data_IF_112415442224
#
_entry.id   IF_112415442224
#
_cell.length_a   1.000
_cell.length_b   1.000
_cell.length_c   1.000
_cell.angle_alpha   90.00
_cell.angle_beta   90.00
_cell.angle_gamma   90.00
#
_symmetry.space_group_name_H-M   'P 1'
#
loop_
_entity.id
_entity.type
_entity.pdbx_description
1 polymer ?
#
# COMPACT_ATOMS: atom_id res chain seq x y z
N UNK A 1 -18.93 -12.79 -4.09
CA UNK A 1 -20.32 -11.63 -4.51
C UNK A 1 -20.65 -10.91 -5.50
N UNK A 2 -21.34 -11.03 -6.47
CA UNK A 2 -21.56 -10.39 -7.65
C UNK A 2 -22.21 -8.81 -6.97
N UNK A 3 -21.51 -7.47 -6.67
CA UNK A 3 -22.36 -6.69 -6.49
C UNK A 3 -22.81 -6.53 -7.51
N UNK A 4 -24.11 -6.14 -7.91
CA UNK A 4 -24.98 -5.45 -8.75
C UNK A 4 -25.24 -4.07 -8.75
N UNK A 5 -24.46 -3.34 -9.47
CA UNK A 5 -24.41 -1.89 -9.49
C UNK A 5 -25.58 -1.90 -10.06
N UNK A 6 -26.24 -0.90 -9.51
CA UNK A 6 -27.33 -0.03 -10.06
C UNK A 6 -27.30 1.05 -10.64
N UNK A 7 -27.46 1.79 -11.12
CA UNK A 7 -27.00 3.25 -12.02
C UNK A 7 -27.20 4.26 -11.18
N UNK A 8 -26.70 3.88 -9.52
CA UNK A 8 -26.60 4.81 -8.68
C UNK A 8 -25.28 5.21 -8.54
N UNK A 9 -24.32 4.60 -9.17
CA UNK A 9 -22.76 5.24 -9.19
C UNK A 9 -22.08 4.46 -8.34
N UNK A 10 -20.82 4.69 -7.77
CA UNK A 10 -19.99 3.70 -7.57
C UNK A 10 -19.62 4.02 -6.75
N UNK A 11 -19.60 3.40 -5.73
CA UNK A 11 -19.39 3.89 -4.01
C UNK A 11 -17.35 3.95 -3.98
N UNK A 12 -16.82 4.54 -3.17
CA UNK A 12 -15.10 4.78 -3.82
C UNK A 12 -14.61 3.92 -2.17
N UNK A 13 -15.23 2.58 -1.54
CA UNK A 13 -14.97 2.02 -0.76
C UNK A 13 -13.91 0.46 -1.63
N UNK A 14 -13.46 0.38 -0.57
CA UNK A 14 -12.37 -0.39 -1.33
C UNK A 14 -11.50 -0.18 -2.30
N UNK A 15 -11.14 1.00 -2.67
CA UNK A 15 -10.53 1.33 -3.81
C UNK A 15 -8.80 1.75 -3.14
N UNK A 16 -8.21 0.98 -3.97
CA UNK A 16 -6.68 1.10 -3.50
C UNK A 16 -5.59 1.25 -5.00
N UNK A 17 -4.25 1.26 -4.71
CA UNK A 17 -3.45 1.27 -5.38
C UNK A 17 -2.63 0.41 -5.19
N UNK A 18 -1.77 -0.40 -6.32
CA UNK A 18 -1.56 -1.03 -6.74
C UNK A 18 -0.04 -1.12 -6.92
N UNK A 19 1.14 -2.10 -6.88
CA UNK A 19 2.26 -2.32 -7.42
C UNK A 19 2.43 -3.48 -8.65
N UNK A 20 3.39 -2.99 -9.51
CA UNK A 20 3.66 -4.36 -10.29
C UNK A 20 4.82 -4.71 -9.29
N UNK A 21 4.35 -6.43 -9.20
CA UNK A 21 5.39 -7.44 -8.74
C UNK A 21 6.15 -7.87 -9.95
N UNK A 22 7.84 -7.80 -10.74
CA UNK A 22 7.57 -8.67 -11.45
C UNK A 22 8.24 -10.17 -11.18
N UNK A 23 8.21 -10.33 -9.90
CA UNK A 23 8.71 -11.79 -9.47
C UNK A 23 7.18 -12.51 -9.63
N UNK A 24 6.14 -12.33 -9.13
CA UNK A 24 4.55 -12.26 -9.29
C UNK A 24 3.95 -12.23 -10.63
N UNK A 25 4.38 -11.57 -11.58
CA UNK A 25 4.17 -11.03 -12.98
C UNK A 25 2.19 -10.75 -12.57
N UNK A 26 2.41 -9.76 -11.18
CA UNK A 26 1.35 -9.02 -11.22
C UNK A 26 1.13 -7.24 -10.21
N UNK A 27 0.24 -7.08 -10.08
CA UNK A 27 -0.16 -6.30 -9.64
C UNK A 27 -0.28 -6.53 -8.02
N UNK A 28 0.39 -5.89 -6.98
CA UNK A 28 0.66 -6.00 -5.12
C UNK A 28 -0.17 -4.86 -4.72
N UNK A 29 -0.50 -4.95 -3.98
CA UNK A 29 -1.58 -3.93 -2.94
C UNK A 29 -0.43 -2.63 -2.58
N UNK A 30 -0.23 -1.60 -3.07
CA UNK A 30 0.94 -0.86 -2.57
C UNK A 30 0.24 -0.71 -1.24
N UNK A 31 -1.03 0.90 -1.08
CA UNK A 31 -1.94 1.62 -0.33
C UNK A 31 -3.63 1.17 -0.57
N UNK A 32 -4.06 0.81 0.41
CA UNK A 32 -5.55 1.52 0.44
C UNK A 32 -5.66 2.97 0.54
N UNK A 33 -6.31 3.46 -0.19
CA UNK A 33 -7.00 4.77 -0.07
C UNK A 33 -8.05 5.17 0.50
N UNK A 34 -8.30 6.33 0.92
CA UNK A 34 -9.06 6.90 1.33
C UNK A 34 -9.62 8.31 0.64
N UNK A 35 -9.25 8.65 -0.61
CA UNK A 35 -9.17 9.10 -1.56
C UNK A 35 -8.35 9.28 -2.40
N UNK A 36 -8.79 9.22 -4.07
CA UNK A 36 -8.33 9.11 -5.26
C UNK A 36 -8.34 10.14 -6.03
N UNK A 37 -7.05 10.25 -6.52
CA UNK A 37 -6.90 11.87 -7.72
C UNK A 37 -8.56 11.36 -8.62
N UNK A 38 -8.55 12.44 -9.96
CA UNK A 38 -9.20 12.46 -11.51
C UNK A 38 -8.20 11.87 -11.69
N UNK A 39 -8.73 10.75 -12.81
CA UNK A 39 -8.30 10.61 -13.81
C UNK A 39 -8.51 11.00 -15.14
N UNK A 40 -6.94 11.75 -15.50
CA UNK A 40 -6.93 12.22 -16.96
C UNK A 40 -7.70 14.02 -16.74
N UNK A 41 -7.33 14.86 -16.75
CA UNK A 41 -7.92 16.40 -16.71
C UNK A 41 -8.08 16.62 -18.31
N UNK A 42 -9.14 17.41 -18.64
CA UNK A 42 -9.79 17.62 -20.09
C UNK A 42 -8.51 17.83 -20.57
N UNK A 43 -8.20 17.72 -21.75
CA UNK A 43 -6.89 18.18 -22.87
C UNK A 43 -6.96 19.64 -22.12
N UNK A 44 -5.81 20.18 -22.81
CA UNK A 44 -5.41 21.85 -23.10
C UNK A 44 -6.26 21.90 -24.51
N UNK A 45 -7.04 22.46 -24.60
CA UNK A 45 -7.19 23.16 -26.18
C UNK A 45 -6.59 24.14 -26.45
N UNK A 46 -6.24 24.34 -27.44
CA UNK A 46 -5.68 25.94 -28.42
C UNK A 46 -6.29 25.87 -29.65
N UNK A 47 -6.13 27.24 -29.52
CA UNK A 47 -7.70 28.26 -30.46
C UNK A 47 -6.76 27.98 -31.80
N UNK A 48 -7.18 27.61 -32.78
CA UNK A 48 -6.91 27.60 -34.25
C UNK A 48 -7.49 28.49 -34.95
N UNK A 49 -7.82 29.31 -34.79
CA UNK A 49 -8.95 30.48 -35.47
C UNK A 49 -8.13 30.81 -36.88
N UNK A 50 -8.53 31.43 -37.49
CA UNK A 50 -8.03 32.30 -38.64
C UNK A 50 -8.77 33.31 -38.80
N UNK A 51 -8.25 34.46 -39.70
CA UNK A 51 -8.99 35.33 -39.47
C UNK A 51 -9.85 35.72 -40.88
N UNK A 52 -10.15 34.61 -41.21
CA UNK A 52 -11.02 34.66 -42.55
C UNK A 52 -12.22 33.54 -41.79
N UNK A 53 -12.29 33.15 -40.72
CA UNK A 53 -13.41 32.15 -39.82
C UNK A 53 -14.49 33.26 -39.17
N UNK A 54 -15.42 33.10 -39.08
CA UNK A 54 -16.55 33.93 -38.33
C UNK A 54 -16.81 32.56 -37.28
N UNK A 55 -16.61 31.67 -36.90
CA UNK A 55 -16.41 30.82 -35.51
C UNK A 55 -14.79 30.57 -35.08
N UNK A 56 -14.97 30.62 -33.29
CA UNK A 56 -13.00 30.43 -33.09
C UNK A 56 -13.62 28.33 -33.27
N UNK A 57 -12.46 27.83 -33.89
CA UNK A 57 -11.85 26.58 -33.55
C UNK A 57 -10.98 26.43 -32.85
N UNK A 58 -11.33 25.31 -32.21
CA UNK A 58 -9.99 24.54 -31.05
C UNK A 58 -9.53 23.39 -31.30
N UNK A 59 -8.84 23.10 -31.42
CA UNK A 59 -7.80 22.05 -31.48
C UNK A 59 -7.60 21.33 -29.63
N UNK A 60 -7.32 19.71 -29.88
CA UNK A 60 -7.13 19.11 -28.73
C UNK A 60 -5.77 19.36 -28.17
N UNK A 61 -4.78 20.02 -27.77
CA UNK A 61 -3.75 20.21 -27.62
C UNK A 61 -2.85 18.99 -26.69
N UNK A 62 -1.76 19.08 -26.22
CA UNK A 62 -0.69 18.31 -25.10
C UNK A 62 -1.37 17.67 -24.31
N UNK A 63 -1.65 16.84 -23.60
CA UNK A 63 -2.35 16.39 -22.43
C UNK A 63 -1.00 16.25 -21.54
N UNK A 64 -0.98 16.98 -20.37
CA UNK A 64 -0.29 16.98 -19.54
C UNK A 64 -0.23 15.95 -18.66
N UNK A 65 1.04 14.91 -17.77
CA UNK A 65 0.86 14.53 -17.45
C UNK A 65 0.73 15.07 -15.81
N UNK A 66 -0.26 14.89 -15.13
CA UNK A 66 -0.28 15.76 -13.82
C UNK A 66 -0.01 14.75 -13.02
N UNK A 67 0.61 15.73 -11.60
CA UNK A 67 0.61 14.80 -10.41
C UNK A 67 -0.91 14.48 -9.75
N UNK A 68 -0.50 12.87 -9.65
CA UNK A 68 -1.47 12.39 -8.61
C UNK A 68 -1.43 12.26 -7.52
N UNK A 69 -2.23 12.72 -6.58
CA UNK A 69 -2.61 12.42 -4.92
C UNK A 69 -3.26 12.01 -4.79
N UNK A 70 -2.93 10.63 -3.77
CA UNK A 70 -3.56 9.73 -3.37
C UNK A 70 -3.81 9.96 -1.73
N UNK A 71 -4.97 10.13 -1.06
CA UNK A 71 -4.73 9.97 0.67
C UNK A 71 -5.20 8.58 1.69
N UNK A 72 -4.27 8.10 2.65
CA UNK A 72 -4.01 6.93 2.66
C UNK A 72 -4.12 7.49 4.32
N UNK A 73 -4.40 6.11 5.36
CA UNK A 73 -4.19 6.39 6.94
C UNK A 73 -3.05 5.75 7.00
N UNK A 74 -2.21 7.13 7.36
CA UNK A 74 -0.76 7.55 7.98
C UNK A 74 -0.29 6.45 8.84
N UNK A 75 -0.36 4.76 8.73
CA UNK A 75 -0.25 3.68 9.73
C UNK A 75 1.22 3.19 9.13
N UNK A 76 1.68 2.87 10.47
CA UNK A 76 3.38 1.96 9.99
C UNK A 76 3.48 1.07 9.17
N UNK A 77 2.45 -0.11 9.06
CA UNK A 77 2.33 -0.92 7.38
C UNK A 77 2.59 -0.72 6.57
N UNK A 78 1.99 0.69 6.11
CA UNK A 78 1.73 1.64 4.87
C UNK A 78 2.62 1.80 4.59
N UNK A 79 3.21 2.52 5.66
CA UNK A 79 4.14 3.62 5.75
C UNK A 79 5.91 2.59 5.15
N UNK A 80 5.83 1.69 5.58
CA UNK A 80 7.11 0.66 5.47
C UNK A 80 7.07 -0.13 4.01
N UNK A 81 5.79 0.03 3.39
CA UNK A 81 5.16 -0.67 2.49
C UNK A 81 5.77 0.26 1.32
N UNK A 82 5.55 1.62 1.48
CA UNK A 82 5.79 2.64 0.11
C UNK A 82 6.99 2.79 0.36
N UNK A 83 7.34 2.78 1.87
CA UNK A 83 9.13 3.36 1.39
C UNK A 83 10.13 2.27 0.84
N UNK A 84 9.93 1.05 0.67
CA UNK A 84 10.49 0.29 -0.19
C UNK A 84 10.55 0.38 -1.52
N UNK A 85 9.93 1.25 -1.82
CA UNK A 85 9.37 2.08 -3.67
C UNK A 85 9.21 3.43 -3.77
N UNK A 86 10.39 4.49 -2.76
CA UNK A 86 10.49 6.05 -2.82
C UNK A 86 11.57 5.56 -4.30
N UNK A 87 12.02 6.90 -4.88
CA UNK A 87 12.70 6.75 -5.45
C UNK A 87 12.54 6.17 -6.75
N UNK A 88 11.76 4.74 -7.19
CA UNK A 88 12.07 4.07 -8.45
C UNK A 88 10.41 4.59 -9.41
N UNK A 89 10.90 4.48 -10.78
CA UNK A 89 9.85 4.06 -11.36
C UNK A 89 9.23 3.15 -11.02
N UNK A 90 7.93 3.06 -11.44
CA UNK A 90 6.92 1.72 -11.05
C UNK A 90 5.90 2.07 -11.96
N UNK A 91 5.65 0.44 -12.46
CA UNK A 91 4.15 0.27 -12.92
C UNK A 91 3.56 0.22 -11.89
N UNK A 92 2.07 1.57 -11.81
CA UNK A 92 1.05 1.38 -10.70
C UNK A 92 -0.09 1.12 -11.23
N UNK A 93 -1.14 0.65 -10.39
CA UNK A 93 -2.63 -0.02 -11.35
C UNK A 93 -3.60 0.94 -10.44
N UNK A 94 -4.25 1.68 -10.50
CA UNK A 94 -5.64 2.29 -9.41
C UNK A 94 -6.46 0.97 -9.91
N UNK A 95 -7.29 0.89 -8.28
CA UNK A 95 -8.24 -0.11 -8.84
C UNK A 95 -9.51 -0.05 -7.95
N UNK A 96 -10.62 0.31 -8.75
CA UNK A 96 -11.58 1.02 -7.88
C UNK A 96 -12.55 -0.60 -7.56
N UNK A 97 -13.91 -0.22 -6.89
CA UNK A 97 -14.53 -0.97 -5.94
C UNK A 97 -15.22 -1.79 -7.01
N UNK A 98 -15.08 -1.63 -8.41
CA UNK A 98 -16.00 -2.35 -9.04
C UNK A 98 -15.05 -3.65 -9.91
N UNK A 99 -13.95 -3.45 -9.68
CA UNK A 99 -12.56 -3.72 -10.37
C UNK A 99 -12.31 -3.26 -11.82
N UNK A 100 -12.59 -2.14 -11.67
CA UNK A 100 -12.11 -1.40 -13.02
C UNK A 100 -11.06 -0.92 -12.51
N UNK A 101 -9.90 -0.24 -13.99
CA UNK A 101 -8.86 0.35 -13.27
C UNK A 101 -8.49 0.81 -13.95
N UNK A 102 -7.02 1.52 -13.68
CA UNK A 102 -6.11 2.01 -14.90
C UNK A 102 -4.83 2.18 -14.67
N UNK A 103 -4.22 2.04 -15.45
CA UNK A 103 -2.33 1.86 -15.50
C UNK A 103 -1.54 2.85 -15.85
N UNK A 104 -0.55 3.21 -15.49
CA UNK A 104 0.01 3.82 -15.57
C UNK A 104 1.16 3.77 -15.22
N UNK A 105 2.71 4.43 -15.35
CA UNK A 105 3.83 3.83 -15.11
C UNK A 105 4.44 5.84 -14.08
N UNK A 106 5.27 5.58 -13.19
CA UNK A 106 5.39 7.15 -11.96
C UNK A 106 6.02 6.83 -11.26
N UNK A 107 6.94 7.60 -10.67
CA UNK A 107 7.70 8.03 -9.53
C UNK A 107 6.87 8.46 -8.70
N UNK A 108 7.11 7.77 -6.60
CA UNK A 108 6.52 8.00 -6.04
C UNK A 108 7.31 8.91 -5.20
N UNK A 109 6.69 9.92 -4.18
CA UNK A 109 6.81 10.36 -3.02
C UNK A 109 5.95 10.36 -1.97
N UNK A 110 6.56 10.17 -0.53
CA UNK A 110 5.44 10.22 0.25
C UNK A 110 5.57 11.63 1.20
N UNK A 111 4.26 12.17 1.67
CA UNK A 111 4.27 13.01 2.79
C UNK A 111 3.55 12.67 3.92
N UNK A 112 3.15 13.01 5.30
CA UNK A 112 2.66 13.12 6.55
C UNK A 112 1.68 14.57 6.15
N UNK A 113 0.40 14.16 6.08
CA UNK A 113 -0.78 15.31 6.55
C UNK A 113 -0.19 15.92 7.77
N UNK A 114 -0.76 17.11 8.09
CA UNK A 114 -1.26 17.65 8.84
C UNK A 114 -2.17 17.05 10.55
N UNK A 115 -1.58 17.10 11.63
CA UNK A 115 -2.67 16.23 12.81
C UNK A 115 -3.17 16.99 13.24
N UNK A 116 -4.66 16.87 13.23
CA UNK A 116 -5.48 17.98 14.18
C UNK A 116 -5.90 16.84 15.45
N UNK A 117 -6.26 17.33 16.85
CA UNK A 117 -6.63 16.86 17.50
C UNK A 117 -7.91 16.10 17.61
N UNK A 118 -7.73 14.84 17.76
CA UNK A 118 -8.90 13.64 17.80
C UNK A 118 -9.46 12.92 16.16
N UNK A 119 -8.44 13.41 15.10
CA UNK A 119 -8.06 13.45 13.99
C UNK A 119 -7.77 11.88 13.47
N UNK A 120 -7.71 11.50 12.42
CA UNK A 120 -7.14 10.22 12.12
C UNK A 120 -6.10 10.86 11.01
N UNK A 121 -4.68 9.89 11.67
CA UNK A 121 -3.20 10.87 11.18
C UNK A 121 -3.33 10.13 9.53
N UNK A 122 -3.55 10.97 8.67
CA UNK A 122 -3.44 10.90 7.17
C UNK A 122 -1.97 10.93 6.81
N UNK A 123 -2.21 10.47 5.10
CA UNK A 123 -0.58 10.74 4.84
C UNK A 123 -1.01 10.98 3.27
N UNK A 124 0.05 11.49 2.22
CA UNK A 124 -0.38 12.18 0.80
C UNK A 124 0.69 11.49 0.44
N UNK A 125 0.87 10.14 -0.58
CA UNK A 125 1.67 10.00 -1.43
C UNK A 125 1.40 10.32 -2.74
N UNK A 126 1.92 11.02 -3.28
CA UNK A 126 2.33 12.06 -4.68
C UNK A 126 3.00 11.14 -5.69
N UNK A 127 2.09 10.99 -6.65
CA UNK A 127 2.79 10.17 -8.11
C UNK A 127 2.66 10.95 -9.21
N UNK A 128 4.18 11.38 -9.38
CA UNK A 128 4.47 11.67 -11.31
C UNK A 128 4.66 10.84 -12.60
N UNK A 129 3.48 10.89 -12.34
CA UNK A 129 3.06 10.15 -13.84
C UNK A 129 4.37 10.59 -15.22
N UNK A 130 4.71 9.34 -15.38
CA UNK A 130 5.57 9.06 -16.65
C UNK A 130 5.11 9.03 -18.03
N UNK A 131 4.15 8.07 -18.09
CA UNK A 131 2.77 7.64 -19.03
C UNK A 131 1.94 7.05 -18.21
N UNK A 132 0.78 7.30 -19.06
CA UNK A 132 -0.49 6.38 -18.89
C UNK A 132 -1.03 5.60 -19.80
N UNK A 133 -1.86 4.65 -20.06
CA UNK A 133 -2.19 3.91 -21.00
C UNK A 133 -3.96 5.34 -21.39
N UNK A 134 -4.09 4.85 -22.60
CA UNK A 134 -5.23 5.75 -22.44
C UNK A 134 -6.73 5.43 -22.54
N UNK A 135 -6.90 4.19 -22.30
CA UNK A 135 -8.15 3.65 -21.81
C UNK A 135 -8.13 3.07 -20.28
N UNK A 136 -9.33 2.76 -19.69
CA UNK A 136 -9.22 2.29 -18.42
C UNK A 136 -9.80 0.68 -18.51
N UNK A 137 -9.19 -0.13 -17.68
CA UNK A 137 -9.09 -1.38 -17.69
C UNK A 137 -10.46 -2.03 -17.43
N UNK A 138 -11.41 -2.61 -18.17
CA UNK A 138 -12.72 -3.21 -17.38
C UNK A 138 -12.87 -3.80 -16.29
N UNK A 139 -11.34 -5.12 -15.78
CA UNK A 139 -11.23 -6.02 -15.04
C UNK A 139 -10.07 -6.26 -14.69
N UNK A 140 -9.56 -6.01 -13.67
CA UNK A 140 -8.36 -6.21 -13.51
C UNK A 140 -8.39 -7.22 -12.21
N UNK A 141 -9.25 -8.01 -12.10
CA UNK A 141 -9.03 -9.39 -11.01
C UNK A 141 -8.08 -10.00 -11.36
N UNK A 142 -7.82 -10.46 -12.41
CA UNK A 142 -6.73 -11.36 -12.94
C UNK A 142 -4.95 -10.41 -12.78
N UNK A 143 -4.97 -9.32 -12.65
CA UNK A 143 -4.29 -8.83 -12.88
C UNK A 143 -3.41 -8.37 -11.82
N UNK A 144 -3.89 -8.77 -10.26
CA UNK A 144 -4.20 -8.17 -9.00
C UNK A 144 -3.73 -9.47 -8.29
N UNK A 145 -2.63 -9.67 -7.19
CA UNK A 145 -2.35 -10.51 -6.93
C UNK A 145 -3.01 -10.77 -5.59
N UNK A 146 -3.11 -12.01 -5.22
CA UNK A 146 -3.92 -12.11 -3.66
C UNK A 146 -2.72 -12.02 -2.58
N UNK A 147 -2.80 -11.46 -1.98
CA UNK A 147 -1.90 -11.08 -0.54
C UNK A 147 -2.08 -12.08 0.68
N UNK A 148 -1.01 -12.32 1.42
CA UNK A 148 -1.06 -13.13 2.04
C UNK A 148 -1.00 -12.56 3.63
N UNK A 149 -2.03 -12.39 4.65
CA UNK A 149 -1.96 -11.61 5.30
C UNK A 149 -1.95 -12.23 6.82
N UNK A 150 -1.46 -11.87 7.51
CA UNK A 150 -1.60 -12.16 8.89
C UNK A 150 -2.86 -11.89 9.71
N UNK A 151 -3.27 -12.39 10.40
CA UNK A 151 -4.84 -12.51 11.30
C UNK A 151 -4.51 -12.40 12.40
N UNK A 152 -3.53 -12.66 12.90
CA UNK A 152 -3.15 -12.90 14.38
C UNK A 152 -3.53 -11.16 14.93
N UNK A 153 -4.12 -10.51 16.18
CA UNK A 153 -4.05 -9.49 16.30
C UNK A 153 -2.40 -9.35 17.11
N UNK A 154 -1.82 -8.33 16.90
CA UNK A 154 -0.30 -7.97 17.33
C UNK A 154 -0.85 -6.57 18.54
N UNK A 155 -0.11 -7.16 19.62
CA UNK A 155 -0.19 -5.96 20.65
C UNK A 155 1.09 -6.29 21.22
N UNK A 156 1.84 -4.65 21.57
CA UNK A 156 3.19 -4.70 21.67
C UNK A 156 3.46 -5.53 23.09
N UNK A 157 4.86 -6.20 22.82
CA UNK A 157 5.40 -6.93 24.15
C UNK A 157 6.09 -6.26 24.91
N UNK A 158 5.96 -6.74 26.57
CA UNK A 158 6.94 -6.40 27.40
C UNK A 158 7.16 -7.85 28.20
N UNK A 159 8.66 -7.33 27.87
CA UNK A 159 9.12 -8.78 28.84
C UNK A 159 10.38 -8.35 29.46
N UNK A 160 11.53 -9.55 30.54
CA UNK A 160 12.14 -9.26 31.02
C UNK A 160 13.36 -9.54 29.90
N UNK A 161 14.69 -9.02 30.39
CA UNK A 161 16.19 -9.34 30.13
C UNK A 161 16.04 -11.18 30.22
N UNK A 162 16.51 -12.00 29.00
CA UNK A 162 15.90 -13.32 29.56
C UNK A 162 14.63 -13.89 29.69
N UNK A 163 13.51 -13.11 29.52
CA UNK A 163 12.49 -13.33 29.23
C UNK A 163 11.95 -13.78 27.76
N UNK A 164 11.03 -14.86 28.06
CA UNK A 164 10.80 -15.12 26.42
C UNK A 164 8.82 -15.38 26.36
N UNK A 165 8.30 -14.63 25.48
CA UNK A 165 7.39 -14.22 25.11
C UNK A 165 6.69 -15.52 23.72
N UNK A 166 5.86 -16.36 23.77
CA UNK A 166 5.00 -17.00 22.74
C UNK A 166 3.87 -16.29 22.13
N UNK A 167 3.91 -16.45 20.93
CA UNK A 167 2.45 -15.51 19.71
C UNK A 167 2.58 -16.59 18.88
N UNK A 168 0.77 -17.00 19.08
CA UNK A 168 0.77 -18.05 17.74
C UNK A 168 -0.19 -17.58 16.97
N UNK A 169 0.50 -17.44 15.50
CA UNK A 169 0.51 -16.70 14.55
C UNK A 169 -0.71 -17.60 13.53
N UNK A 170 -1.68 -16.87 13.06
CA UNK A 170 -3.05 -17.18 12.12
C UNK A 170 -2.54 -16.24 10.73
N UNK A 171 -2.91 -16.78 9.65
CA UNK A 171 -3.21 -16.05 8.35
C UNK A 171 -4.05 -17.07 7.12
N UNK A 172 -4.05 -15.82 6.18
CA UNK A 172 -5.12 -16.32 5.22
C UNK A 172 -4.15 -16.40 4.20
N UNK A 173 -3.89 -17.08 3.19
CA UNK A 173 -4.40 -17.94 3.50
C UNK A 173 -3.94 -19.08 4.57
N UNK A 174 -4.19 -19.93 5.29
CA UNK A 174 -3.59 -20.63 6.33
C UNK A 174 -2.52 -21.88 6.20
N UNK A 175 -2.28 -21.85 4.38
CA UNK A 175 -0.91 -22.51 4.03
C UNK A 175 0.21 -21.47 4.13
N UNK A 176 0.02 -20.10 4.47
CA UNK A 176 0.76 -18.92 4.59
C UNK A 176 2.02 -19.70 5.85
N UNK A 177 3.17 -19.36 5.04
CA UNK A 177 4.79 -19.25 6.15
C UNK A 177 5.19 -17.81 6.92
N UNK A 178 5.38 -18.12 7.99
CA UNK A 178 5.83 -16.82 8.65
C UNK A 178 7.68 -17.45 8.85
N UNK A 179 8.07 -15.43 8.63
CA UNK A 179 9.66 -15.01 9.39
C UNK A 179 8.81 -14.14 10.15
N UNK A 180 10.23 -13.98 11.17
CA UNK A 180 10.26 -12.49 11.98
C UNK A 180 11.84 -12.18 12.05
N UNK A 181 11.84 -10.95 12.21
CA UNK A 181 12.97 -10.84 12.94
C UNK A 181 12.96 -9.10 13.58
N UNK A 182 13.68 -9.33 14.45
CA UNK A 182 13.71 -8.11 15.40
C UNK A 182 14.76 -6.83 14.61
N UNK A 183 14.35 -5.61 14.56
CA UNK A 183 15.29 -4.67 14.09
C UNK A 183 16.49 -4.34 14.77
N UNK A 184 16.35 -4.38 16.21
CA UNK A 184 17.80 -4.86 16.98
C UNK A 184 18.12 -6.05 17.78
N UNK A 185 18.82 -6.54 17.07
CA UNK A 185 19.21 -8.04 17.73
C UNK A 185 19.66 -8.15 19.40
N UNK A 186 20.77 -6.73 19.24
CA UNK A 186 21.27 -7.09 20.71
C UNK A 186 20.15 -7.00 21.77
N UNK A 187 18.92 -6.02 21.17
CA UNK A 187 17.69 -5.89 22.56
C UNK A 187 17.10 -7.27 22.93
N UNK A 188 17.19 -7.83 21.81
CA UNK A 188 16.05 -9.17 21.78
C UNK A 188 16.52 -9.92 20.26
N UNK A 189 15.75 -11.23 20.15
CA UNK A 189 15.75 -12.21 19.08
C UNK A 189 14.27 -12.28 19.01
N UNK A 190 14.04 -12.76 17.51
CA UNK A 190 12.58 -13.81 17.19
C UNK A 190 12.96 -14.64 16.39
N UNK A 191 12.35 -15.25 16.65
CA UNK A 191 12.38 -16.75 15.78
C UNK A 191 10.87 -17.02 15.81
N UNK A 192 10.84 -17.93 14.49
CA UNK A 192 9.08 -18.71 14.03
C UNK A 192 9.80 -20.22 14.26
N UNK A 193 9.31 -21.18 14.57
CA UNK A 193 8.57 -22.52 14.30
C UNK A 193 7.30 -22.72 14.17
N UNK A 194 6.55 -23.42 12.64
CA UNK A 194 5.90 -22.90 12.04
C UNK A 194 4.96 -22.00 12.34
N UNK A 195 3.56 -22.17 13.42
CA UNK A 195 3.40 -21.05 13.49
C UNK A 195 3.15 -19.94 14.92
N UNK A 196 4.56 -20.80 15.67
CA UNK A 196 4.73 -20.58 16.98
C UNK A 196 6.00 -18.82 16.84
N UNK A 197 5.82 -17.96 17.01
CA UNK A 197 6.67 -16.57 17.21
C UNK A 197 6.99 -16.42 18.64
N UNK A 198 8.44 -16.92 18.95
CA UNK A 198 8.80 -16.71 20.17
C UNK A 198 9.71 -15.38 20.08
N UNK A 199 9.76 -14.86 20.60
CA UNK A 199 10.51 -13.27 21.30
C UNK A 199 11.01 -13.33 22.86
N UNK A 200 12.26 -13.89 22.63
CA UNK A 200 13.40 -13.62 23.82
C UNK A 200 13.80 -12.31 23.87
N UNK A 201 14.02 -11.61 25.07
CA UNK A 201 14.64 -10.08 25.94
C UNK A 201 16.23 -11.03 25.72
N UNK A 202 16.51 -9.92 25.69
CA UNK A 202 18.38 -9.82 25.76
C UNK A 202 18.96 -8.33 27.22
N UNK A 203 18.87 -7.71 26.14
CA UNK A 203 19.23 -6.21 26.94
C UNK A 203 18.19 -5.57 27.23
N UNK A 204 17.68 -4.46 28.13
CA UNK A 204 17.34 -3.48 28.86
C UNK A 204 16.62 -2.75 27.19
N UNK A 205 16.09 -2.03 26.87
CA UNK A 205 15.41 -1.53 26.01
C UNK A 205 14.14 -1.45 25.07
N UNK A 206 14.01 -1.06 24.13
CA UNK A 206 12.94 -0.92 23.01
C UNK A 206 13.96 -0.98 21.58
N UNK A 207 12.48 -2.06 21.13
CA UNK A 207 12.95 -2.25 19.67
C UNK A 207 11.50 -3.14 18.84
N UNK A 208 11.89 -3.29 17.74
CA UNK A 208 10.43 -3.67 16.99
C UNK A 208 10.72 -4.77 16.42
N UNK A 209 9.90 -5.70 16.01
CA UNK A 209 9.73 -7.04 15.78
C UNK A 209 9.19 -6.81 14.32
N UNK A 210 9.94 -7.32 13.58
CA UNK A 210 8.76 -7.56 12.26
C UNK A 210 8.63 -8.58 11.62
N UNK A 211 7.14 -8.97 10.86
CA UNK A 211 6.62 -10.54 10.56
C UNK A 211 6.70 -10.64 9.13
N UNK A 212 6.79 -11.39 8.42
CA UNK A 212 6.46 -11.61 7.07
C UNK A 212 5.87 -12.66 7.12
N UNK A 213 4.74 -12.58 6.50
CA UNK A 213 3.95 -13.45 5.99
C UNK A 213 3.57 -13.60 4.37
N UNK A 214 3.83 -14.65 3.80
CA UNK A 214 4.30 -15.34 2.90
C UNK A 214 3.48 -16.74 2.54
N UNK A 215 2.97 -16.67 1.32
CA UNK A 215 2.46 -17.97 0.90
C UNK A 215 2.16 -18.18 -0.38
N UNK A 216 2.52 -19.71 -1.32
CA UNK A 216 2.89 -19.76 -2.98
C UNK A 216 2.08 -19.08 -3.77
N UNK A 217 2.44 -18.41 -4.32
CA UNK A 217 1.65 -17.43 -5.51
C UNK A 217 1.26 -16.00 -5.23
N UNK A 218 1.04 -16.06 -3.95
CA UNK A 218 0.48 -14.56 -3.46
C UNK A 218 1.60 -13.55 -3.20
N UNK A 219 1.23 -12.64 -2.60
CA UNK A 219 1.97 -11.15 -2.32
C UNK A 219 2.54 -12.07 -0.71
N UNK A 220 3.52 -11.04 -0.79
CA UNK A 220 3.85 -11.28 0.80
C UNK A 220 3.47 -9.91 1.84
N UNK A 221 3.20 -10.22 3.20
CA UNK A 221 2.66 -9.07 3.62
C UNK A 221 3.78 -9.22 4.87
N UNK A 222 3.78 -7.79 5.52
CA UNK A 222 4.94 -7.20 6.79
C UNK A 222 3.45 -6.65 7.90
N UNK A 223 3.74 -7.23 9.15
CA UNK A 223 2.63 -6.91 9.95
C UNK A 223 4.21 -5.94 11.39
N UNK A 224 4.31 -5.59 12.27
CA UNK A 224 5.25 -4.95 13.13
C UNK A 224 4.41 -4.73 14.11
N UNK A 225 5.52 -5.05 15.41
CA UNK A 225 4.98 -4.69 17.01
C UNK A 225 6.21 -4.25 17.65
N UNK A 226 6.24 -3.60 18.52
CA UNK A 226 6.86 -3.18 19.04
C UNK A 226 7.11 -3.94 20.75
N UNK A 227 8.79 -4.08 20.97
CA UNK A 227 9.01 -4.69 22.44
C UNK A 227 9.80 -4.01 23.15
N UNK A 228 9.22 -3.75 24.90
CA UNK A 228 10.05 -3.34 25.08
C UNK A 228 10.72 -4.44 26.19
N UNK A 229 11.99 -4.51 26.45
CA UNK A 229 12.50 -4.89 27.61
C UNK A 229 12.82 -4.43 28.63
N UNK A 230 12.12 -4.83 29.91
CA UNK A 230 12.72 -4.24 31.05
C UNK A 230 13.66 -5.22 32.21
N UNK A 231 14.31 -4.34 32.78
CA UNK A 231 15.32 -5.19 33.91
C UNK A 231 14.48 -6.31 34.87
N UNK A 232 14.95 -6.94 34.79
CA UNK A 232 14.73 -8.69 35.86
C UNK A 232 14.71 -7.96 37.36
N UNK A 233 13.82 -7.99 37.82
CA UNK A 233 13.52 -7.50 39.41
C UNK A 233 13.95 -8.42 39.97
#
# INVERSE_FOLDING_TARGET
>A
MKREYQDIGLLSNDSALYVYDDTLSKYVLLIPTTDMPETKGAPATVEKTVLTEHSVTEVEGLQTNDQKTYTFNYHRDNINRVKKFIGKTLKLLEVNSDYTGEAYTGSIKLARNSIEVNGIVQGSLYVTVSSAEDLPIDDVRDLIANTAVLTTPLNDVVTTATGTVTINLEANPATATFTAKATDEDICTASVSGSALTVTGKAVGYTKVVITTSADGEASSERSFLVEITATV
#
